data_IF_689670682456
#
_entry.id   IF_689670682456
#
_cell.length_a   1.000
_cell.length_b   1.000
_cell.length_c   1.000
_cell.angle_alpha   90.00
_cell.angle_beta   90.00
_cell.angle_gamma   90.00
#
_symmetry.space_group_name_H-M   'P 1'
#
loop_
_entity.id
_entity.type
_entity.pdbx_description
1 polymer ?
#
# COMPACT_ATOMS: atom_id res chain seq x y z
N UNK A 1 10.94 -6.11 8.68
CA UNK A 1 10.48 -6.80 9.81
C UNK A 1 8.97 -6.20 10.07
N UNK A 2 8.19 -6.95 9.54
CA UNK A 2 6.67 -6.64 9.39
C UNK A 2 6.01 -7.04 10.40
N UNK A 3 5.25 -5.87 10.83
CA UNK A 3 4.13 -5.66 12.32
C UNK A 3 3.15 -6.68 12.18
N UNK A 4 3.10 -7.67 11.36
CA UNK A 4 1.81 -8.75 10.81
C UNK A 4 0.64 -7.96 9.96
N UNK A 5 0.35 -6.81 9.54
CA UNK A 5 -0.20 -6.12 8.65
C UNK A 5 -0.62 -6.90 7.55
N UNK A 6 0.39 -7.95 7.16
CA UNK A 6 -0.23 -8.72 6.05
C UNK A 6 -0.98 -10.04 5.98
N UNK A 7 -0.39 -10.37 7.48
CA UNK A 7 -1.34 -11.68 8.07
C UNK A 7 -2.58 -11.38 8.79
N UNK A 8 -2.85 -9.99 9.64
CA UNK A 8 -4.01 -9.46 10.05
C UNK A 8 -4.49 -9.63 9.15
N UNK A 9 -4.49 -8.83 8.15
CA UNK A 9 -5.11 -7.98 6.58
C UNK A 9 -5.73 -8.80 6.11
N UNK A 10 -4.77 -10.16 5.59
CA UNK A 10 -5.38 -11.14 5.17
C UNK A 10 -6.57 -12.39 5.30
N UNK A 11 -6.93 -12.34 7.45
CA UNK A 11 -7.60 -12.89 7.83
C UNK A 11 -8.97 -11.78 7.66
N UNK A 12 -8.96 -10.40 7.58
CA UNK A 12 -9.64 -9.83 7.87
C UNK A 12 -10.81 -9.56 6.40
N UNK A 13 -9.83 -9.67 5.30
CA UNK A 13 -10.35 -9.59 4.35
C UNK A 13 -11.18 -10.81 3.63
N UNK A 14 -10.70 -12.24 4.53
CA UNK A 14 -11.13 -13.57 4.33
C UNK A 14 -12.81 -13.49 5.28
N UNK A 15 -12.55 -12.78 6.15
CA UNK A 15 -14.12 -12.71 7.44
C UNK A 15 -14.50 -11.68 6.15
N UNK A 16 -14.05 -10.89 5.65
CA UNK A 16 -15.29 -9.97 5.50
C UNK A 16 -15.95 -10.42 3.94
N UNK A 17 -15.26 -11.21 3.27
CA UNK A 17 -15.73 -11.63 1.88
C UNK A 17 -14.65 -10.51 0.80
N UNK A 18 -13.80 -10.30 1.38
CA UNK A 18 -13.29 -8.98 0.39
C UNK A 18 -12.12 -8.94 0.16
N UNK A 19 -11.64 -8.64 -1.61
CA UNK A 19 -10.49 -8.41 -1.24
C UNK A 19 -8.99 -7.97 -0.61
N UNK A 20 -8.13 -8.60 -0.58
CA UNK A 20 -6.78 -7.64 0.15
C UNK A 20 -5.63 -7.47 -0.51
N UNK A 21 -5.59 -6.23 -0.50
CA UNK A 21 -4.03 -5.07 -1.46
C UNK A 21 -3.37 -4.98 -0.45
N UNK A 22 -2.07 -5.37 -1.12
CA UNK A 22 -1.20 -4.87 -0.36
C UNK A 22 -0.39 -3.25 -0.99
N UNK A 23 -0.16 -2.67 -0.69
CA UNK A 23 0.62 -0.85 -0.92
C UNK A 23 1.76 -1.73 -1.28
N UNK A 24 2.60 -2.87 -1.00
CA UNK A 24 4.56 -2.81 -0.73
C UNK A 24 4.43 -3.62 -1.92
N UNK A 25 3.18 -4.26 -2.42
CA UNK A 25 3.11 -5.43 -4.00
C UNK A 25 2.74 -4.67 -5.04
N UNK A 26 1.97 -3.55 -4.50
CA UNK A 26 1.96 -2.53 -5.38
C UNK A 26 2.57 -1.28 -5.84
N UNK A 27 3.50 -1.07 -4.82
CA UNK A 27 4.66 -0.75 -5.51
C UNK A 27 5.59 -1.28 -5.92
N UNK A 28 5.78 -2.96 -6.04
CA UNK A 28 6.95 -3.36 -6.99
C UNK A 28 6.02 -3.87 -8.01
N UNK A 29 4.77 -3.77 -8.22
CA UNK A 29 4.33 -3.81 -9.77
C UNK A 29 4.15 -2.61 -10.63
N UNK A 30 4.32 -1.36 -9.86
CA UNK A 30 4.78 -0.37 -10.35
C UNK A 30 5.85 -0.16 -10.69
N UNK A 31 6.76 -0.34 -10.31
CA UNK A 31 8.13 0.03 -10.53
C UNK A 31 8.67 -1.03 -11.04
N UNK A 32 8.17 -1.91 -11.58
CA UNK A 32 8.98 -3.71 -12.21
C UNK A 32 9.50 -4.29 -11.39
N UNK A 33 9.89 -3.94 -10.02
CA UNK A 33 11.42 -4.19 -9.35
C UNK A 33 11.06 -4.36 -7.56
N UNK A 34 11.58 -5.50 -6.97
CA UNK A 34 11.22 -5.59 -5.79
C UNK A 34 11.57 -3.83 -5.15
N UNK A 35 10.66 -3.67 -3.95
CA UNK A 35 10.72 -2.29 -3.17
C UNK A 35 12.02 -2.21 -2.83
N UNK A 36 13.18 -2.93 -2.33
CA UNK A 36 14.56 -2.99 -1.46
C UNK A 36 15.59 -2.72 -2.82
N UNK A 37 14.73 -2.81 -4.50
CA UNK A 37 16.00 -2.53 -5.32
C UNK A 37 15.24 -0.95 -5.99
N UNK A 38 14.57 -0.65 -5.80
CA UNK A 38 13.56 0.87 -5.49
C UNK A 38 14.64 1.65 -4.87
N UNK A 39 14.92 1.16 -3.42
CA UNK A 39 15.51 1.75 -2.37
C UNK A 39 17.43 2.02 -3.31
N UNK A 40 17.60 0.57 -3.51
CA UNK A 40 18.91 0.69 -3.77
C UNK A 40 19.18 1.32 -5.31
N UNK A 41 18.82 1.50 -6.11
CA UNK A 41 18.93 2.16 -7.25
C UNK A 41 18.47 3.38 -7.53
N UNK A 42 17.11 3.75 -7.30
CA UNK A 42 16.16 5.31 -7.52
C UNK A 42 16.04 5.75 -6.08
N UNK A 43 16.19 4.83 -4.59
CA UNK A 43 16.54 6.52 -3.65
C UNK A 43 15.02 6.27 -3.26
N UNK A 44 15.13 7.08 -2.01
CA UNK A 44 13.84 6.94 -0.72
C UNK A 44 12.81 7.73 -1.77
N UNK A 45 13.22 8.54 -2.57
CA UNK A 45 12.09 9.90 -3.10
C UNK A 45 11.32 9.19 -3.66
N UNK A 46 11.99 8.65 -4.91
CA UNK A 46 11.25 7.68 -5.35
C UNK A 46 10.28 6.61 -5.22
N UNK A 47 10.93 5.84 -4.04
CA UNK A 47 10.04 5.04 -3.29
C UNK A 47 8.72 5.72 -2.83
N UNK A 48 8.88 7.17 -2.22
CA UNK A 48 7.80 7.65 -1.61
C UNK A 48 6.64 8.02 -2.95
N UNK A 49 7.18 8.65 -4.21
CA UNK A 49 6.66 8.95 -5.31
C UNK A 49 5.52 7.57 -5.63
N UNK A 50 6.12 6.83 -5.62
CA UNK A 50 5.15 5.21 -5.67
C UNK A 50 4.43 4.58 -4.90
N UNK A 51 4.84 4.91 -3.61
CA UNK A 51 4.08 4.81 -2.55
C UNK A 51 2.91 5.52 -2.30
N UNK A 52 2.92 7.27 -2.56
CA UNK A 52 1.60 7.70 -2.76
C UNK A 52 0.56 7.63 -4.09
N UNK A 53 1.31 6.64 -5.21
CA UNK A 53 0.60 6.21 -6.48
C UNK A 53 -0.07 4.72 -5.89
N UNK A 54 0.95 4.14 -5.57
CA UNK A 54 -0.42 2.65 -5.26
C UNK A 54 -1.09 3.08 -3.62
N UNK A 55 -1.00 3.60 -2.98
CA UNK A 55 -2.19 4.24 -2.17
C UNK A 55 -3.05 5.30 -2.83
N UNK A 56 -3.11 6.15 -3.80
CA UNK A 56 -4.32 6.45 -4.37
C UNK A 56 -4.97 5.25 -5.24
N UNK A 57 -4.07 4.54 -6.50
CA UNK A 57 -4.56 3.57 -6.83
C UNK A 57 -5.60 2.40 -5.96
N UNK A 58 -5.09 2.27 -4.60
CA UNK A 58 -6.23 1.20 -3.89
C UNK A 58 -7.18 1.87 -3.16
N UNK A 59 -7.03 2.93 -3.10
CA UNK A 59 -8.06 4.28 -2.73
C UNK A 59 -9.19 4.06 -3.41
N UNK A 60 -9.09 4.43 -5.09
CA UNK A 60 -9.79 4.39 -5.66
C UNK A 60 -10.59 3.36 -6.64
N UNK A 61 -10.13 1.94 -6.19
CA UNK A 61 -10.72 1.28 -6.50
C UNK A 61 -12.66 1.17 -6.35
N UNK A 62 -13.16 0.75 -6.98
CA UNK A 62 -14.84 0.83 -6.91
C UNK A 62 -14.97 -0.26 -5.88
N UNK A 63 -14.27 -1.42 -5.82
CA UNK A 63 -14.57 -2.66 -5.09
C UNK A 63 -14.17 -2.76 -3.67
N UNK A 64 -14.63 -2.56 -2.74
CA UNK A 64 -14.27 -2.34 -1.64
C UNK A 64 -13.25 -3.55 -0.81
N UNK A 65 -11.98 -3.09 -0.37
CA UNK A 65 -10.89 -3.93 -0.11
C UNK A 65 -10.63 -3.87 1.20
N UNK A 66 -9.61 -5.14 1.76
CA UNK A 66 -8.71 -4.69 3.10
C UNK A 66 -7.72 -4.38 2.47
N UNK A 67 -6.82 -3.22 2.61
CA UNK A 67 -5.77 -2.49 1.92
C UNK A 67 -4.18 -2.45 3.39
N UNK A 68 -3.40 -3.43 3.42
CA UNK A 68 -2.38 -3.20 3.85
C UNK A 68 -1.33 -2.08 3.42
N UNK A 69 -1.46 -0.91 3.98
CA UNK A 69 -0.61 0.10 3.85
C UNK A 69 1.27 -0.37 4.40
N UNK A 70 1.84 0.28 3.55
CA UNK A 70 3.55 0.13 3.82
C UNK A 70 3.77 0.88 5.35
N UNK A 71 4.77 0.57 5.77
CA UNK A 71 4.92 1.26 7.02
C UNK A 71 5.50 3.06 7.55
N UNK A 72 5.79 3.46 6.49
CA UNK A 72 5.43 4.93 6.16
C UNK A 72 4.46 5.39 5.58
N UNK A 73 3.75 4.80 4.63
CA UNK A 73 2.45 5.39 4.28
C UNK A 73 1.52 6.65 4.89
N UNK A 74 1.49 6.35 6.30
CA UNK A 74 0.48 7.16 7.10
C UNK A 74 1.61 8.66 7.29
N UNK A 75 3.17 8.62 7.36
CA UNK A 75 3.57 9.88 7.21
C UNK A 75 3.22 10.88 6.54
N UNK A 76 2.80 10.42 4.88
CA UNK A 76 2.40 11.50 3.62
C UNK A 76 1.05 11.84 4.51
N UNK A 77 0.83 13.08 4.86
CA UNK A 77 -0.58 13.95 4.89
C UNK A 77 -1.53 13.75 3.89
N UNK A 78 -1.52 13.57 2.52
CA UNK A 78 -1.81 13.50 1.54
C UNK A 78 -2.42 11.95 1.64
N UNK A 79 -1.51 10.71 1.31
CA UNK A 79 -1.98 9.73 1.92
C UNK A 79 -2.90 8.92 3.07
N UNK A 80 -2.60 10.05 4.19
CA UNK A 80 -3.47 9.55 5.10
C UNK A 80 -5.08 10.98 4.89
N UNK A 81 -5.02 11.73 3.87
CA UNK A 81 -6.13 12.55 3.64
C UNK A 81 -7.03 11.22 2.63
N UNK A 82 -6.29 10.46 1.88
CA UNK A 82 -7.23 9.50 0.86
C UNK A 82 -7.92 8.47 1.78
N UNK A 83 -7.04 8.01 2.72
CA UNK A 83 -7.16 7.06 3.61
C UNK A 83 -8.64 7.32 4.03
N UNK A 84 -8.86 8.71 4.34
CA UNK A 84 -9.83 8.92 5.57
C UNK A 84 -11.20 8.76 4.49
N UNK A 85 -11.18 9.03 3.21
CA UNK A 85 -12.26 9.50 2.51
C UNK A 85 -12.72 8.56 1.33
N UNK A 86 -11.91 7.23 1.90
CA UNK A 86 -11.87 5.49 0.83
C UNK A 86 -13.04 4.80 1.61
N UNK A 87 -13.95 5.67 2.38
CA UNK A 87 -14.59 4.26 2.96
C UNK A 87 -16.40 4.75 2.68
#
# INVERSE_FOLDING_TARGET
MGAGKSTVGRRCAAQLGRPFVDTDDLVETLAGMPVKDVFATQGEDAFRALERQAVADACASPVPAVIACGGGAVLDPTNRRRMQHAG
#
